data_IF_524440874187
#
_entry.id   IF_524440874187
#
_cell.length_a   1.000
_cell.length_b   1.000
_cell.length_c   1.000
_cell.angle_alpha   90.00
_cell.angle_beta   90.00
_cell.angle_gamma   90.00
#
_symmetry.space_group_name_H-M   'P 1'
#
loop_
_entity.id
_entity.type
_entity.pdbx_description
1 polymer ?
#
# COMPACT_ATOMS: atom_id res chain seq x y z
N UNK A 1 -1.78 -0.90 18.35
CA UNK A 1 -0.65 0.12 17.59
C UNK A 1 -1.01 1.34 17.19
N UNK A 2 -2.05 1.99 18.01
CA UNK A 2 -2.44 3.70 17.31
C UNK A 2 -0.78 4.54 18.68
N UNK A 3 -0.71 3.85 18.74
CA UNK A 3 1.11 4.29 19.82
C UNK A 3 2.20 4.41 18.61
N UNK A 4 2.53 3.48 17.86
CA UNK A 4 2.97 3.61 16.13
C UNK A 4 2.79 4.71 15.64
N UNK A 5 1.71 4.77 15.29
CA UNK A 5 0.67 5.44 14.07
C UNK A 5 -0.29 6.55 14.89
N UNK A 6 0.21 7.81 15.78
CA UNK A 6 -0.72 8.54 15.83
C UNK A 6 -1.45 9.65 15.18
N UNK A 7 -0.82 9.66 14.19
CA UNK A 7 -1.29 10.65 13.07
C UNK A 7 -2.30 10.50 11.71
N UNK A 8 -1.53 9.59 11.13
CA UNK A 8 -1.27 8.61 9.75
C UNK A 8 -3.15 8.02 10.31
N UNK A 9 -3.60 7.86 9.45
CA UNK A 9 -5.39 6.96 9.64
C UNK A 9 -5.48 6.28 8.39
N UNK A 10 -4.33 5.48 8.64
CA UNK A 10 -3.67 4.57 7.45
C UNK A 10 -3.36 3.05 8.21
N UNK A 11 -3.74 1.98 6.70
CA UNK A 11 -3.33 0.80 7.34
C UNK A 11 -2.17 0.09 6.23
N UNK A 12 -1.70 -1.19 6.91
CA UNK A 12 -1.11 -1.65 5.93
C UNK A 12 -1.85 -1.90 4.62
N UNK A 13 -3.23 -2.82 4.92
CA UNK A 13 -4.29 -2.80 3.58
C UNK A 13 -4.80 -1.39 3.58
N UNK A 14 -4.48 -0.18 3.25
CA UNK A 14 -4.48 0.84 2.77
C UNK A 14 -3.76 0.63 1.00
N UNK A 15 -2.70 0.19 1.17
CA UNK A 15 -1.79 -0.06 -0.10
C UNK A 15 -1.40 -1.35 -0.56
N UNK A 16 -1.53 -2.26 0.51
CA UNK A 16 -1.48 -4.11 0.93
C UNK A 16 -2.99 -4.67 0.24
N UNK A 17 -3.70 -4.65 -1.12
CA UNK A 17 -4.69 -4.80 -1.54
C UNK A 17 -5.42 -6.27 -1.00
N UNK A 18 -6.56 -6.53 -0.33
CA UNK A 18 -6.41 -7.95 0.29
C UNK A 18 -5.50 -8.32 1.42
N UNK A 19 -5.54 -7.28 1.83
CA UNK A 19 -4.75 -7.67 3.34
C UNK A 19 -3.09 -8.32 2.88
N UNK A 20 -2.63 -7.77 1.63
CA UNK A 20 -1.24 -8.55 1.30
C UNK A 20 -1.44 -9.41 0.09
N UNK A 21 -2.67 -9.79 0.07
CA UNK A 21 -2.88 -11.15 -0.82
C UNK A 21 -3.57 -10.97 -2.64
N UNK A 22 -3.06 -9.28 -2.70
CA UNK A 22 -4.09 -9.14 -4.07
C UNK A 22 -2.17 -9.09 -4.87
N UNK A 23 -1.99 -9.63 -5.87
CA UNK A 23 -0.77 -9.82 -6.51
C UNK A 23 -0.51 -8.52 -7.34
N UNK A 24 -1.34 -7.85 -7.37
CA UNK A 24 -1.49 -6.52 -8.23
C UNK A 24 -0.81 -5.22 -7.50
N UNK A 25 -0.96 -5.55 -5.73
CA UNK A 25 -1.35 -4.61 -4.95
C UNK A 25 -0.16 -4.46 -4.28
N UNK A 26 1.06 -4.46 -4.39
CA UNK A 26 2.48 -5.01 -3.68
C UNK A 26 2.15 -6.15 -2.49
N UNK A 27 2.03 -7.40 -3.45
CA UNK A 27 1.55 -8.39 -2.38
C UNK A 27 2.60 -9.08 -1.14
N UNK A 28 2.12 -9.47 -0.13
CA UNK A 28 3.05 -10.08 0.72
C UNK A 28 3.95 -11.08 0.28
N UNK A 29 3.33 -12.22 -0.70
CA UNK A 29 3.74 -12.89 -1.62
C UNK A 29 4.99 -13.07 -1.78
N UNK A 30 6.02 -13.79 -1.13
CA UNK A 30 7.54 -14.51 -1.35
C UNK A 30 8.45 -13.61 -0.67
N UNK A 31 8.04 -12.74 0.37
CA UNK A 31 8.61 -11.59 0.96
C UNK A 31 9.69 -12.42 1.86
N UNK A 32 9.41 -13.32 2.39
CA UNK A 32 10.21 -13.90 3.14
C UNK A 32 11.41 -13.98 2.64
N UNK A 33 11.43 -14.85 1.31
CA UNK A 33 12.37 -15.45 0.52
C UNK A 33 13.16 -13.90 -0.18
N UNK A 34 12.33 -12.97 -0.56
CA UNK A 34 12.87 -11.95 -1.32
C UNK A 34 13.98 -10.74 0.11
N UNK A 35 13.67 -10.78 1.14
CA UNK A 35 14.64 -10.49 2.05
C UNK A 35 15.55 -11.20 2.84
N UNK A 36 15.32 -12.18 2.36
CA UNK A 36 16.34 -13.85 3.25
C UNK A 36 15.74 -13.68 4.71
N UNK A 37 14.37 -13.74 5.01
CA UNK A 37 14.32 -13.94 6.43
C UNK A 37 14.11 -16.02 6.67
N UNK A 38 14.26 -16.30 8.22
CA UNK A 38 14.82 -15.65 9.10
C UNK A 38 16.56 -15.24 9.30
N UNK A 39 17.41 -15.15 8.07
CA UNK A 39 18.91 -15.13 7.87
C UNK A 39 19.14 -14.19 8.17
N UNK A 40 18.53 -12.75 7.66
CA UNK A 40 18.81 -11.65 7.86
C UNK A 40 17.74 -11.01 8.83
N UNK A 41 17.61 -9.65 9.30
CA UNK A 41 16.29 -8.35 10.04
C UNK A 41 16.19 -7.57 8.67
N UNK A 42 16.36 -7.59 7.78
CA UNK A 42 16.01 -7.10 6.27
C UNK A 42 14.50 -6.88 6.50
N UNK A 43 13.90 -8.09 6.73
CA UNK A 43 12.12 -7.93 6.45
C UNK A 43 11.87 -6.86 7.37
N UNK A 44 12.30 -7.01 8.80
CA UNK A 44 12.21 -6.57 9.86
C UNK A 44 12.31 -5.11 9.69
N UNK A 45 13.29 -4.55 9.05
CA UNK A 45 13.98 -3.40 9.10
C UNK A 45 12.89 -2.92 7.61
N UNK A 46 12.48 -3.40 6.62
CA UNK A 46 11.54 -3.06 5.51
C UNK A 46 10.47 -3.03 6.14
N UNK A 47 9.82 -3.86 7.15
CA UNK A 47 8.34 -3.26 7.73
C UNK A 47 8.36 -1.99 8.40
N UNK A 48 9.63 -1.88 9.40
CA UNK A 48 9.72 0.03 9.75
C UNK A 48 9.86 0.58 8.90
N UNK A 49 10.10 0.97 7.84
CA UNK A 49 10.24 1.90 6.63
C UNK A 49 8.67 2.19 6.66
N UNK A 50 7.75 1.11 6.44
CA UNK A 50 6.80 1.52 5.92
C UNK A 50 5.83 1.84 7.12
N UNK A 51 5.85 1.49 8.28
CA UNK A 51 5.35 2.44 9.83
C UNK A 51 6.32 4.20 9.88
N UNK A 52 7.63 4.08 8.98
CA UNK A 52 7.79 5.77 9.38
C UNK A 52 7.33 6.55 8.26
N UNK A 53 7.38 5.85 7.22
CA UNK A 53 6.91 6.66 5.84
C UNK A 53 5.68 6.65 5.39
N UNK A 54 5.05 5.02 5.51
CA UNK A 54 3.86 4.65 5.04
C UNK A 54 2.37 5.31 6.27
N UNK A 55 3.02 5.08 7.06
CA UNK A 55 2.22 5.11 8.42
C UNK A 55 2.26 6.56 9.02
N UNK A 56 3.46 7.51 8.46
CA UNK A 56 3.79 8.64 9.17
C UNK A 56 3.97 8.75 10.60
N UNK A 57 4.30 6.97 11.07
CA UNK A 57 4.55 6.51 12.41
C UNK A 57 5.98 6.45 12.44
N UNK A 58 6.12 5.91 14.21
CA UNK A 58 7.38 5.16 14.72
C UNK A 58 7.91 3.96 14.31
N UNK A 59 9.22 3.38 14.18
CA UNK A 59 9.40 2.19 13.81
C UNK A 59 9.35 1.11 14.79
N UNK A 60 8.99 0.31 15.10
CA UNK A 60 8.94 -0.83 16.00
C UNK A 60 9.99 -0.91 16.28
N UNK A 61 10.17 -1.86 17.96
CA UNK A 61 11.47 -2.43 18.40
C UNK A 61 11.74 -3.44 17.77
N UNK A 62 13.01 -3.81 16.79
CA UNK A 62 13.59 -4.89 16.46
C UNK A 62 14.05 -5.71 17.74
N UNK A 63 13.72 -6.58 18.09
CA UNK A 63 14.20 -7.45 19.26
C UNK A 63 14.44 -8.96 18.81
N UNK A 64 15.51 -10.19 19.12
CA UNK A 64 14.89 -11.40 19.00
C UNK A 64 13.46 -11.84 19.46
N UNK A 65 12.92 -11.33 20.16
CA UNK A 65 11.45 -11.97 20.24
C UNK A 65 10.31 -11.01 20.10
N UNK A 66 10.52 -9.71 19.66
CA UNK A 66 9.72 -8.70 18.93
C UNK A 66 7.79 -9.28 18.16
N UNK A 67 7.22 -9.10 19.67
CA UNK A 67 6.06 -10.34 19.39
C UNK A 67 5.40 -9.29 18.38
N UNK A 68 5.61 -8.10 18.23
CA UNK A 68 4.28 -7.50 17.15
C UNK A 68 5.15 -7.55 15.41
N UNK A 69 6.19 -8.45 15.55
CA UNK A 69 7.02 -8.56 14.31
C UNK A 69 6.41 -9.86 13.87
N UNK A 70 6.61 -10.83 15.17
CA UNK A 70 6.33 -12.29 15.03
C UNK A 70 4.85 -12.42 14.62
N UNK A 71 3.65 -11.48 15.06
CA UNK A 71 2.89 -11.03 14.42
C UNK A 71 2.41 -10.87 12.59
N UNK A 72 3.30 -10.15 12.01
CA UNK A 72 3.41 -10.02 10.53
C UNK A 72 4.37 -11.12 9.95
N UNK A 73 5.05 -11.70 10.43
CA UNK A 73 6.01 -12.82 9.76
C UNK A 73 5.20 -14.27 9.83
N UNK A 74 4.24 -14.57 10.81
CA UNK A 74 3.37 -15.83 10.51
C UNK A 74 2.71 -15.40 9.87
N UNK A 75 1.92 -14.51 9.72
CA UNK A 75 0.92 -13.82 8.43
C UNK A 75 1.82 -14.36 7.17
N UNK A 76 2.68 -13.68 7.04
CA UNK A 76 3.15 -13.56 5.71
C UNK A 76 3.41 -14.82 5.07
N UNK A 77 4.24 -16.14 6.53
CA UNK A 77 4.21 -17.29 6.22
C UNK A 77 3.19 -17.51 5.74
N UNK A 78 2.17 -18.03 6.62
CA UNK A 78 0.68 -18.52 5.87
C UNK A 78 0.37 -17.83 4.78
N UNK A 79 0.62 -16.23 4.06
CA UNK A 79 0.45 -16.42 2.57
C UNK A 79 1.35 -17.19 1.88
N UNK A 80 2.52 -16.84 2.00
CA UNK A 80 3.46 -18.24 1.17
C UNK A 80 2.77 -19.38 0.96
N UNK A 81 2.56 -20.14 1.99
CA UNK A 81 1.81 -21.46 2.20
C UNK A 81 0.51 -21.30 1.12
N UNK A 82 -0.71 -20.36 1.54
CA UNK A 82 -1.59 -19.94 0.52
C UNK A 82 -1.42 -20.18 -1.03
N UNK A 83 -0.50 -19.44 -1.32
CA UNK A 83 -0.15 -18.85 -2.38
C UNK A 83 0.61 -20.24 -3.14
N UNK A 84 1.16 -21.31 -2.21
CA UNK A 84 1.83 -22.53 -3.22
C UNK A 84 0.10 -23.34 -3.62
N UNK A 85 0.01 -23.45 -2.03
CA UNK A 85 -1.84 -24.74 -2.65
C UNK A 85 -2.57 -23.68 -3.48
N UNK A 86 -3.02 -22.86 -3.41
CA UNK A 86 -3.74 -22.05 -4.70
C UNK A 86 -2.96 -22.23 -6.26
N UNK A 87 -1.70 -22.04 -5.66
CA UNK A 87 -1.03 -21.96 -7.58
C UNK A 87 -0.78 -20.72 -7.84
N UNK A 88 -0.31 -19.80 -6.93
CA UNK A 88 -0.35 -18.19 -7.29
C UNK A 88 0.98 -17.99 -7.80
N UNK A 89 1.17 -17.32 -9.26
CA UNK A 89 2.65 -17.25 -9.51
C UNK A 89 2.92 -15.83 -8.39
N UNK A 90 4.30 -15.85 -8.20
CA UNK A 90 4.64 -14.77 -7.29
C UNK A 90 4.61 -13.33 -8.37
N UNK A 91 4.63 -12.54 -8.01
CA UNK A 91 4.48 -10.73 -8.77
C UNK A 91 5.93 -10.62 -8.55
N UNK A 92 6.30 -10.45 -10.12
CA UNK A 92 7.92 -9.77 -10.00
C UNK A 92 7.84 -8.51 -9.96
N UNK A 93 6.88 -7.51 -9.85
CA UNK A 93 6.25 -6.11 -10.05
C UNK A 93 5.90 -5.92 -8.87
N UNK A 94 5.66 -4.61 -7.74
CA UNK A 94 4.97 -4.27 -7.10
C UNK A 94 3.62 -4.29 -7.38
N UNK A 95 3.80 -3.36 -8.55
CA UNK A 95 1.96 -3.35 -9.16
C UNK A 95 1.96 -3.64 -10.71
N UNK A 96 0.61 -3.41 -11.49
CA UNK A 96 0.95 -3.32 -13.14
C UNK A 96 1.69 -1.75 -13.36
N UNK A 97 2.76 -2.40 -14.07
CA UNK A 97 3.76 -1.40 -14.93
C UNK A 97 2.44 -0.79 -15.55
N UNK A 98 2.89 1.00 -15.91
CA UNK A 98 2.27 1.75 -16.93
C UNK A 98 3.32 1.95 -18.03
N UNK A 99 3.16 2.17 -19.18
CA UNK A 99 4.17 2.20 -20.64
C UNK A 99 4.76 3.43 -20.52
N UNK A 100 3.90 4.53 -20.07
CA UNK A 100 4.37 5.82 -20.10
C UNK A 100 3.53 6.98 -19.61
N UNK A 101 4.13 7.57 -18.31
CA UNK A 101 3.64 8.75 -18.02
C UNK A 101 3.27 9.88 -18.87
N UNK A 102 2.14 10.23 -19.25
CA UNK A 102 1.23 10.83 -19.89
C UNK A 102 0.51 11.70 -19.72
N UNK A 103 0.14 11.57 -18.23
CA UNK A 103 -0.83 12.68 -17.72
C UNK A 103 -0.72 14.07 -17.41
N UNK A 104 -1.75 14.77 -17.49
CA UNK A 104 -1.96 16.09 -17.58
C UNK A 104 -2.15 16.52 -16.04
N UNK A 105 -1.57 17.24 -15.04
CA UNK A 105 -1.73 17.75 -13.64
C UNK A 105 -3.01 18.09 -13.64
N UNK A 106 -3.33 19.13 -14.69
CA UNK A 106 -4.74 20.05 -15.04
C UNK A 106 -5.81 19.18 -15.54
N UNK A 107 -5.63 17.71 -15.93
CA UNK A 107 -6.66 16.92 -16.26
C UNK A 107 -7.30 15.86 -14.96
N UNK A 108 -6.12 15.94 -14.05
CA UNK A 108 -5.94 15.31 -12.88
C UNK A 108 -6.92 15.67 -11.83
N UNK A 109 -7.40 16.96 -11.64
CA UNK A 109 -8.53 17.51 -10.84
C UNK A 109 -9.60 16.99 -11.47
N UNK A 110 -10.14 17.09 -12.48
CA UNK A 110 -11.59 16.78 -13.17
C UNK A 110 -11.54 14.82 -12.82
N UNK A 111 -10.82 14.27 -13.35
CA UNK A 111 -10.43 13.03 -13.00
C UNK A 111 -10.92 12.33 -11.47
N UNK A 112 -9.99 12.94 -10.74
CA UNK A 112 -10.40 13.16 -9.24
C UNK A 112 -11.56 13.13 -8.99
N UNK A 113 -12.20 14.61 -9.22
CA UNK A 113 -13.73 14.72 -9.05
C UNK A 113 -14.68 13.89 -9.15
N UNK A 114 -14.14 13.08 -10.30
CA UNK A 114 -15.26 12.36 -11.36
C UNK A 114 -15.27 10.87 -10.80
N UNK A 115 -14.13 10.28 -10.67
CA UNK A 115 -13.80 9.02 -10.46
C UNK A 115 -13.26 8.57 -9.05
N UNK A 116 -12.92 9.42 -8.19
CA UNK A 116 -12.15 9.32 -6.57
C UNK A 116 -12.84 9.42 -5.43
N UNK A 117 -12.91 11.31 -5.63
CA UNK A 117 -13.85 12.22 -4.46
C UNK A 117 -14.84 11.34 -3.92
N UNK A 118 -15.90 10.91 -4.53
CA UNK A 118 -16.67 9.95 -4.24
C UNK A 118 -16.42 9.12 -3.02
N UNK A 119 -15.41 8.33 -3.16
CA UNK A 119 -14.42 7.46 -2.02
C UNK A 119 -13.74 8.32 -1.31
N UNK A 120 -12.95 9.02 -1.46
CA UNK A 120 -11.50 9.56 -0.90
C UNK A 120 -11.96 11.09 -0.52
N UNK A 121 -13.15 11.43 -0.67
CA UNK A 121 -13.56 13.09 -0.48
C UNK A 121 -12.81 13.76 -1.33
N UNK A 122 -13.87 14.89 -1.45
CA UNK A 122 -13.72 15.71 -2.61
C UNK A 122 -12.24 16.78 -2.05
N UNK A 123 -11.65 16.93 -0.76
CA UNK A 123 -10.44 17.35 -0.33
C UNK A 123 -9.10 16.20 -0.24
N UNK A 124 -9.62 15.29 -0.73
CA UNK A 124 -8.62 13.54 -0.60
C UNK A 124 -8.73 13.21 0.82
N UNK A 125 -9.30 13.67 1.97
CA UNK A 125 -8.82 13.67 3.21
C UNK A 125 -9.75 12.45 3.89
N UNK A 126 -10.12 11.18 3.26
CA UNK A 126 -10.48 9.95 3.34
C UNK A 126 -12.26 10.36 3.63
N UNK A 127 -12.14 8.86 3.90
CA UNK A 127 -13.73 9.03 5.31
C UNK A 127 -13.46 8.18 6.03
N UNK A 128 -13.90 7.82 7.53
CA UNK A 128 -13.52 7.40 8.80
C UNK A 128 -14.79 7.49 9.74
N UNK A 129 -14.78 6.21 10.17
CA UNK A 129 -15.89 5.76 11.66
C UNK A 129 -15.16 6.52 12.72
N UNK A 130 -15.73 6.19 13.61
CA UNK A 130 -15.06 6.23 15.21
C UNK A 130 -13.90 5.57 15.27
N UNK A 131 -13.42 4.14 14.81
CA UNK A 131 -12.58 3.16 15.34
C UNK A 131 -12.11 2.67 14.26
N UNK A 132 -12.64 3.20 12.88
CA UNK A 132 -11.85 2.51 11.70
C UNK A 132 -11.81 3.50 10.27
N UNK A 133 -11.28 3.75 9.74
CA UNK A 133 -11.26 4.07 7.91
C UNK A 133 -11.90 3.43 7.22
N UNK A 134 -12.72 4.02 6.32
CA UNK A 134 -13.59 3.37 5.19
C UNK A 134 -12.81 3.29 3.81
N UNK A 135 -12.12 4.82 3.22
CA UNK A 135 -11.61 5.40 2.70
C UNK A 135 -10.51 5.65 3.32
N UNK A 136 -9.01 5.70 2.96
CA UNK A 136 -7.98 6.30 3.13
C UNK A 136 -7.89 7.93 2.56
N UNK A 137 -7.35 9.03 3.62
CA UNK A 137 -6.83 10.10 3.04
C UNK A 137 -5.99 9.52 1.95
N UNK A 138 -5.43 10.52 1.25
CA UNK A 138 -4.75 10.87 -0.16
C UNK A 138 -3.71 11.42 -0.52
N UNK A 139 -4.00 12.64 1.06
CA UNK A 139 -2.85 13.70 1.17
C UNK A 139 -3.20 14.09 2.63
N UNK A 140 -2.38 14.95 2.99
CA UNK A 140 -2.58 16.06 4.42
C UNK A 140 -2.17 15.26 5.27
N UNK A 141 -2.60 15.44 6.73
CA UNK A 141 -2.21 15.42 8.23
C UNK A 141 -2.83 13.41 8.08
N UNK A 142 -3.64 12.81 7.76
CA UNK A 142 -3.84 11.69 7.75
C UNK A 142 -3.18 10.50 6.69
N UNK A 143 -2.41 10.91 5.89
CA UNK A 143 -1.98 10.39 5.07
C UNK A 143 -0.58 9.96 4.98
N UNK A 144 -0.43 9.43 4.34
CA UNK A 144 1.72 9.05 4.36
C UNK A 144 2.52 10.31 4.01
N UNK A 145 3.58 10.21 4.90
CA UNK A 145 4.23 11.19 4.46
C UNK A 145 5.64 11.13 3.01
N UNK A 146 5.83 12.35 2.80
CA UNK A 146 6.76 12.79 1.38
C UNK A 146 8.20 11.66 0.87
N UNK A 147 8.28 10.93 1.83
CA UNK A 147 9.70 9.84 2.15
C UNK A 147 8.88 8.25 1.71
N UNK A 148 7.27 8.26 1.61
CA UNK A 148 6.36 7.30 1.14
C UNK A 148 7.11 6.57 -0.42
N UNK A 149 6.89 5.29 -0.49
CA UNK A 149 7.04 4.68 -1.92
C UNK A 149 5.64 5.32 -3.20
N UNK A 150 4.44 5.48 -2.24
CA UNK A 150 3.47 6.27 -2.80
C UNK A 150 3.57 7.79 -3.23
N UNK A 151 4.31 8.27 -2.53
CA UNK A 151 5.06 9.43 -3.25
C UNK A 151 5.49 10.19 -4.16
N UNK A 152 6.06 8.83 -4.91
CA UNK A 152 6.05 9.02 -6.40
C UNK A 152 5.48 8.72 -7.06
N UNK A 153 5.19 9.58 -8.29
CA UNK A 153 4.42 9.57 -8.99
C UNK A 153 4.37 8.56 -10.13
N UNK A 154 5.40 7.74 -10.35
CA UNK A 154 5.43 6.39 -11.11
C UNK A 154 4.68 5.74 -10.09
N UNK A 155 4.85 5.40 -8.87
CA UNK A 155 4.26 4.75 -7.95
C UNK A 155 3.21 4.58 -8.05
N UNK A 156 2.72 5.80 -7.89
CA UNK A 156 1.14 5.82 -7.58
C UNK A 156 0.36 5.64 -8.74
N UNK A 157 1.17 6.22 -10.00
CA UNK A 157 0.14 5.83 -11.30
C UNK A 157 -0.17 4.58 -11.59
N UNK A 158 1.21 3.32 -11.61
CA UNK A 158 1.22 2.03 -11.12
C UNK A 158 0.07 1.84 -10.36
N UNK A 159 -0.11 1.78 -9.09
CA UNK A 159 -0.98 1.25 -8.31
C UNK A 159 -2.25 2.02 -8.29
N UNK A 160 -2.43 3.22 -9.03
CA UNK A 160 -3.55 3.83 -9.96
C UNK A 160 -4.63 2.49 -10.70
N UNK A 161 -3.46 2.71 -11.73
CA UNK A 161 -3.78 2.08 -12.91
C UNK A 161 -4.45 0.64 -12.69
N UNK A 162 -3.54 -0.16 -12.05
CA UNK A 162 -3.93 -1.50 -11.67
C UNK A 162 -5.15 -1.63 -10.42
N UNK A 163 -5.51 -0.87 -9.52
CA UNK A 163 -6.07 -1.21 -8.64
C UNK A 163 -7.35 -0.09 -8.22
N UNK A 164 -7.12 1.28 -9.08
CA UNK A 164 -8.14 2.15 -8.64
C UNK A 164 -9.25 2.43 -10.00
N UNK A 165 -10.40 2.57 -9.51
CA UNK A 165 -11.06 2.77 -9.03
C UNK A 165 -11.02 1.74 -8.25
N UNK A 166 -11.24 1.03 -6.70
CA UNK A 166 -11.30 -0.48 -6.33
C UNK A 166 -12.74 -1.37 -6.51
N UNK A 167 -12.28 -2.26 -6.90
CA UNK A 167 -13.26 -3.20 -7.79
C UNK A 167 -13.80 -3.24 -9.15
N UNK A 168 -12.97 -1.84 -9.86
CA UNK A 168 -13.01 -1.40 -11.11
C UNK A 168 -11.98 -1.30 -11.80
N UNK A 169 -11.33 -2.65 -11.62
CA UNK A 169 -9.78 -2.93 -12.19
C UNK A 169 -9.61 -2.73 -13.42
N UNK A 170 -9.08 -1.55 -14.47
CA UNK A 170 -9.05 -1.48 -15.87
C UNK A 170 -9.96 -0.69 -16.42
N UNK A 171 -10.49 0.46 -16.10
CA UNK A 171 -11.49 1.15 -15.65
C UNK A 171 -10.48 2.67 -16.25
N UNK A 172 -9.75 2.97 -15.69
CA UNK A 172 -8.47 3.81 -16.23
C UNK A 172 -7.43 3.59 -17.23
N UNK A 173 -7.45 4.34 -18.26
CA UNK A 173 -6.26 4.49 -19.06
C UNK A 173 -5.10 4.79 -18.20
N UNK A 174 -3.84 4.12 -18.99
CA UNK A 174 -2.10 4.67 -18.60
C UNK A 174 -2.48 6.16 -18.36
N UNK A 175 -2.94 6.59 -19.89
CA UNK A 175 -2.99 8.56 -19.13
C UNK A 175 -3.60 8.72 -18.04
N UNK A 176 -4.89 8.16 -18.08
CA UNK A 176 -5.83 8.40 -16.46
C UNK A 176 -4.86 8.41 -15.27
N UNK A 177 -4.08 7.03 -15.04
CA UNK A 177 -3.47 6.71 -13.92
C UNK A 177 -2.09 7.63 -13.63
N UNK A 178 -1.27 8.34 -14.58
CA UNK A 178 -0.38 8.88 -14.90
C UNK A 178 -0.54 10.30 -14.70
N UNK A 179 -1.41 10.54 -13.76
CA UNK A 179 -1.72 12.38 -13.17
C UNK A 179 -1.10 12.43 -12.34
#
# INVERSE_FOLDING_TARGET
MPEFVPTAKLHCASCHLNAGANPKASSWFGMMKKYQYPETINLQKRINLCFEHSLNGKPLLITADSPDFQAFISYMQWLDEQAQVLNIDLPKTPYPPIAKLTGNPNQGQAIFEQKCAFCHGALGQGRYGSDTYYRPALWGPHSFNRQAGMARINTLAEFIHGNMPYQFDGVLTDQEAGI
#
